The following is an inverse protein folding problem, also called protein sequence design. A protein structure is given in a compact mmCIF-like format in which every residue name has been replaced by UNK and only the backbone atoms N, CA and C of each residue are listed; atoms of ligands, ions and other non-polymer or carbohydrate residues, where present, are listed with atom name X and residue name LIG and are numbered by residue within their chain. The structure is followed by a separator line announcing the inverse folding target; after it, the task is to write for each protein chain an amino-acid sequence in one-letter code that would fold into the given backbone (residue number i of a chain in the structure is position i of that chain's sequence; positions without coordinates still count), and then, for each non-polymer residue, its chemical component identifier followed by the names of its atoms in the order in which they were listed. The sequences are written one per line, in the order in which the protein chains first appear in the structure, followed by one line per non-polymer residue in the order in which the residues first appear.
data_IF_122452502072
#
_entry.id   IF_122452502072
#
_cell.length_a   1.000
_cell.length_b   1.000
_cell.length_c   1.000
_cell.angle_alpha   90.00
_cell.angle_beta   90.00
_cell.angle_gamma   90.00
#
_symmetry.space_group_name_H-M   'P 1'
#
loop_
_entity.id
_entity.type
_entity.pdbx_description
1 polymer ?
#
# COMPACT_ATOMS: atom_id res chain seq x y z
N UNK A 1 -17.48 7.42 2.90
CA UNK A 1 -16.37 6.64 3.68
C UNK A 1 -15.35 7.94 3.98
N UNK A 2 -15.22 8.16 5.26
CA UNK A 2 -14.18 8.93 5.45
C UNK A 2 -12.88 8.92 5.00
N UNK A 3 -12.17 9.79 4.20
CA UNK A 3 -10.96 9.84 3.65
C UNK A 3 -9.71 10.04 4.78
N UNK A 4 -10.22 10.20 6.05
CA UNK A 4 -9.59 10.26 7.39
C UNK A 4 -9.22 9.47 7.80
N UNK A 5 -9.77 8.04 7.91
CA UNK A 5 -8.97 6.44 8.53
C UNK A 5 -8.23 6.13 6.96
N UNK A 6 -6.81 6.02 6.84
CA UNK A 6 -6.10 5.80 5.88
C UNK A 6 -6.27 4.52 6.24
N UNK A 7 -6.23 3.41 5.69
CA UNK A 7 -6.32 1.93 5.84
C UNK A 7 -5.06 1.38 5.88
N UNK A 8 -4.11 2.53 5.83
CA UNK A 8 -2.26 2.32 5.59
C UNK A 8 -2.27 1.27 6.89
N UNK A 9 -2.80 1.09 7.43
CA UNK A 9 -2.51 -0.25 8.96
C UNK A 9 -3.30 -1.28 8.51
N UNK A 10 -4.42 -1.26 7.81
CA UNK A 10 -5.11 -2.54 7.12
C UNK A 10 -4.16 -2.70 6.16
N UNK A 11 -3.67 -2.51 5.39
CA UNK A 11 -2.60 -2.86 3.77
C UNK A 11 -1.33 -3.18 4.74
N UNK A 12 -0.96 -2.77 5.68
CA UNK A 12 -0.23 -3.67 6.51
C UNK A 12 -0.45 -5.11 7.32
N UNK A 13 -1.60 -4.96 7.64
CA UNK A 13 -2.08 -5.97 8.37
C UNK A 13 -2.55 -7.28 7.50
N UNK A 14 -3.35 -6.76 5.88
CA UNK A 14 -3.50 -7.68 5.23
C UNK A 14 -2.32 -8.41 4.25
N UNK A 15 -1.30 -7.83 4.04
CA UNK A 15 -0.06 -7.96 3.67
C UNK A 15 0.90 -9.01 4.74
N UNK A 16 0.68 -8.68 5.97
CA UNK A 16 1.30 -9.26 7.31
C UNK A 16 1.09 -10.66 7.39
N UNK A 17 -0.67 -10.94 6.93
CA UNK A 17 -1.38 -11.82 6.85
C UNK A 17 -0.91 -13.18 6.18
N UNK A 18 -0.43 -12.64 5.18
CA UNK A 18 0.13 -13.87 3.82
C UNK A 18 1.52 -13.68 3.83
N UNK A 19 2.48 -13.17 4.63
CA UNK A 19 3.73 -13.16 4.87
C UNK A 19 4.45 -12.15 3.79
N UNK A 20 4.10 -10.84 3.06
CA UNK A 20 4.15 -10.25 2.14
C UNK A 20 4.65 -8.39 2.61
N UNK A 21 4.25 -8.93 3.93
CA UNK A 21 5.23 -6.89 4.59
C UNK A 21 6.68 -6.69 3.74
N UNK A 22 7.60 -7.73 4.25
CA UNK A 22 9.00 -7.44 4.01
C UNK A 22 8.73 -7.04 2.10
N UNK A 23 8.06 -7.81 1.49
CA UNK A 23 8.07 -7.75 0.16
C UNK A 23 7.72 -6.29 -0.18
N UNK A 24 7.26 -5.70 0.58
CA UNK A 24 6.16 -4.60 0.64
C UNK A 24 7.14 -3.58 0.36
N UNK A 25 7.91 -3.66 1.68
CA UNK A 25 8.77 -2.61 2.04
C UNK A 25 10.11 -2.71 0.92
N UNK A 26 10.50 -3.79 0.68
CA UNK A 26 11.41 -3.38 -0.30
C UNK A 26 10.96 -3.00 -1.55
N UNK A 27 9.76 -3.36 -1.89
CA UNK A 27 9.45 -2.41 -2.92
C UNK A 27 9.70 -1.24 -3.16
N UNK A 28 8.31 -0.86 -1.70
CA UNK A 28 8.70 0.88 -1.58
C UNK A 28 10.07 1.43 -1.18
N UNK A 29 10.87 1.17 -0.80
CA UNK A 29 12.54 1.33 -0.91
C UNK A 29 13.23 1.04 -2.39
N UNK A 30 13.00 0.38 -3.12
CA UNK A 30 13.24 0.54 -4.76
C UNK A 30 12.52 1.11 -5.51
N UNK A 31 11.22 1.99 -4.87
CA UNK A 31 10.55 2.72 -6.12
C UNK A 31 9.83 1.86 -7.11
N UNK A 32 9.79 0.45 -6.80
CA UNK A 32 9.15 -0.60 -7.87
C UNK A 32 7.19 -0.52 -6.75
N UNK A 33 6.50 0.16 -7.51
CA UNK A 33 5.42 0.70 -7.55
C UNK A 33 4.83 -0.99 -7.90
N UNK A 34 5.09 -1.24 -9.10
CA UNK A 34 4.62 -2.69 -9.71
C UNK A 34 4.33 -3.51 -8.67
N UNK A 35 5.28 -3.72 -8.24
CA UNK A 35 5.54 -5.03 -6.75
C UNK A 35 4.69 -4.61 -5.98
N UNK A 36 4.46 -3.29 -5.30
CA UNK A 36 3.96 -3.29 -4.64
C UNK A 36 2.54 -3.50 -4.64
N UNK A 37 1.86 -2.77 -5.75
CA UNK A 37 0.40 -2.94 -6.33
C UNK A 37 0.28 -4.98 -6.50
N UNK A 38 1.47 -5.24 -7.15
CA UNK A 38 0.46 -7.23 -7.28
C UNK A 38 0.74 -7.60 -5.88
N UNK A 39 1.26 -6.75 -4.65
CA UNK A 39 1.17 -7.44 -3.49
C UNK A 39 -0.21 -7.47 -2.84
N UNK A 40 -0.46 -5.33 -2.58
CA UNK A 40 -1.73 -5.59 -2.32
C UNK A 40 -2.86 -6.48 -3.00
N UNK A 41 -2.68 -6.32 -4.06
CA UNK A 41 -4.28 -7.33 -5.20
C UNK A 41 -3.79 -8.95 -4.79
N UNK A 42 -2.60 -9.77 -4.30
CA UNK A 42 -2.35 -10.91 -3.64
C UNK A 42 -2.96 -10.73 -1.98
N UNK A 43 -2.93 -9.68 -1.74
CA UNK A 43 -3.15 -9.50 0.22
C UNK A 43 -5.19 -9.26 0.26
N UNK A 44 -5.50 -8.92 -1.45
CA UNK A 44 -6.93 -9.21 -1.46
C UNK A 44 -7.54 -7.66 -1.40
N UNK A 45 -6.71 -6.89 -1.17
CA UNK A 45 -6.92 -5.07 -0.99
C UNK A 45 -7.96 -4.80 -2.44
N UNK A 46 -8.76 -3.99 -1.96
CA UNK A 46 -9.70 -3.52 -2.80
C UNK A 46 -8.73 -2.36 -4.14
N UNK A 47 -9.21 -2.36 -5.20
CA UNK A 47 -8.57 -1.56 -5.93
C UNK A 47 -8.54 0.01 -5.13
N UNK A 48 -9.70 0.44 -5.10
CA UNK A 48 -9.97 1.65 -4.45
C UNK A 48 -8.58 2.68 -3.61
N UNK A 49 -8.51 1.18 -2.30
CA UNK A 49 -7.08 1.73 -1.68
C UNK A 49 -5.84 1.00 -2.05
N UNK A 50 -5.88 0.51 -2.96
CA UNK A 50 -4.60 0.41 -3.79
C UNK A 50 -4.16 1.93 -4.77
N UNK A 51 -5.27 2.37 -4.99
CA UNK A 51 -5.04 3.27 -5.81
C UNK A 51 -4.49 4.15 -4.63
N UNK A 52 -5.46 5.00 -3.83
CA UNK A 52 -4.96 5.33 -2.57
C UNK A 52 -3.42 5.43 -2.04
N UNK A 53 -3.14 4.30 -2.33
CA UNK A 53 -1.96 4.43 -1.81
C UNK A 53 -0.86 4.48 -2.28
N UNK A 54 -1.12 3.61 -3.59
CA UNK A 54 -0.20 4.52 -4.59
C UNK A 54 -0.20 5.58 -5.35
N UNK A 55 -1.18 6.75 -4.91
CA UNK A 55 -1.23 8.10 -4.71
C UNK A 55 -0.41 8.59 -3.59
N UNK A 56 -0.52 8.44 -2.35
CA UNK A 56 0.06 8.35 -1.25
C UNK A 56 1.87 8.41 -1.21
N UNK A 57 2.01 7.23 -1.70
CA UNK A 57 3.51 6.45 -2.34
C UNK A 57 4.26 7.87 -3.57
N UNK A 58 3.49 8.40 -4.26
CA UNK A 58 3.91 8.55 -5.55
C UNK A 58 3.93 10.24 -5.00
N UNK A 59 3.50 10.86 -4.24
CA UNK A 59 3.50 12.61 -3.80
C UNK A 59 4.03 12.30 -2.02
N UNK A 60 5.29 11.75 -1.92
CA UNK A 60 5.89 12.01 -0.27
C UNK A 60 5.64 13.12 0.37
N UNK A 61 5.53 14.75 -0.73
CA UNK A 61 5.57 15.47 -0.47
C UNK A 61 3.99 16.25 0.53
N UNK A 62 3.90 15.22 1.44
CA UNK A 62 3.18 16.05 2.61
C UNK A 62 3.23 17.32 3.07
N UNK A 63 2.51 18.46 2.13
CA UNK A 63 2.68 19.99 2.03
C UNK A 63 1.09 19.85 3.28
N UNK A 64 0.52 19.66 4.35
CA UNK A 64 -0.14 19.93 5.10
C UNK A 64 0.77 20.19 6.21
#
# INVERSE_FOLDING_TARGET
MDEQDFEGTLVLEKLSEIGKLDAFFEAIDSDDFDKAKSLMKRANIDFETIAMVMKKMRDPDGTH
#
